data_IF_930845288568
#
_entry.id   IF_930845288568
#
_cell.length_a   1.000
_cell.length_b   1.000
_cell.length_c   1.000
_cell.angle_alpha   90.00
_cell.angle_beta   90.00
_cell.angle_gamma   90.00
#
_symmetry.space_group_name_H-M   'P 1'
#
loop_
_entity.id
_entity.type
_entity.pdbx_description
1 polymer ?
#
# COMPACT_ATOMS: atom_id res chain seq x y z
N UNK A 1 16.21 21.39 -39.83
CA UNK A 1 14.93 20.37 -40.05
C UNK A 1 14.92 19.13 -39.06
N UNK A 2 15.62 18.77 -38.40
CA UNK A 2 15.39 17.69 -37.40
C UNK A 2 13.99 16.79 -36.94
N UNK A 3 14.50 15.24 -37.73
CA UNK A 3 12.95 14.76 -37.57
C UNK A 3 12.54 15.05 -36.14
N UNK A 4 11.28 14.83 -35.73
CA UNK A 4 10.94 14.33 -34.63
C UNK A 4 11.28 12.89 -34.80
N UNK A 5 12.09 11.88 -34.33
CA UNK A 5 11.51 10.69 -34.28
C UNK A 5 9.96 10.31 -33.23
N UNK A 6 9.01 9.91 -34.08
CA UNK A 6 7.57 9.64 -32.99
C UNK A 6 8.01 8.23 -32.53
N UNK A 7 8.48 8.25 -31.20
CA UNK A 7 7.95 7.08 -30.42
C UNK A 7 6.71 6.39 -30.48
N UNK A 8 6.63 5.44 -31.24
CA UNK A 8 5.20 4.68 -30.51
C UNK A 8 5.15 4.48 -29.70
N UNK A 9 4.56 4.46 -28.70
CA UNK A 9 4.91 3.28 -27.31
C UNK A 9 4.96 2.20 -27.84
N UNK A 10 5.67 1.24 -27.75
CA UNK A 10 5.85 -0.04 -27.76
C UNK A 10 4.50 -1.34 -27.04
N UNK A 11 3.63 -1.72 -27.53
CA UNK A 11 2.69 -2.59 -27.18
C UNK A 11 2.93 -3.28 -26.61
N UNK A 12 2.69 -3.37 -24.85
CA UNK A 12 3.33 -4.15 -23.92
C UNK A 12 2.35 -5.42 -24.12
N UNK A 13 2.69 -6.96 -24.24
CA UNK A 13 1.96 -8.04 -24.23
C UNK A 13 1.91 -8.27 -22.77
N UNK A 14 0.09 -9.20 -23.29
CA UNK A 14 -0.06 -9.47 -21.59
C UNK A 14 0.66 -10.20 -20.97
N UNK A 15 1.67 -10.88 -21.64
CA UNK A 15 2.50 -12.13 -21.34
C UNK A 15 3.88 -11.29 -20.56
N UNK A 16 3.94 -9.77 -21.47
CA UNK A 16 5.32 -8.81 -20.49
C UNK A 16 4.79 -8.41 -19.47
N UNK A 17 3.58 -8.14 -19.23
CA UNK A 17 2.91 -7.27 -18.11
C UNK A 17 2.93 -8.33 -17.10
N UNK A 18 2.81 -9.49 -17.16
CA UNK A 18 2.37 -10.70 -16.32
C UNK A 18 3.64 -11.34 -16.05
N UNK A 19 4.54 -11.05 -16.62
CA UNK A 19 6.18 -11.30 -16.33
C UNK A 19 6.60 -10.26 -14.97
N UNK A 20 6.36 -8.73 -15.64
CA UNK A 20 6.61 -7.91 -14.21
C UNK A 20 5.98 -7.52 -13.72
N UNK A 21 4.37 -7.94 -13.53
CA UNK A 21 4.09 -8.23 -11.86
C UNK A 21 4.04 -9.34 -11.37
N UNK A 22 5.01 -10.46 -11.61
CA UNK A 22 5.40 -11.70 -10.86
C UNK A 22 6.70 -11.20 -10.48
N UNK A 23 7.61 -10.78 -11.17
CA UNK A 23 8.74 -9.88 -10.55
C UNK A 23 8.41 -8.80 -9.46
N UNK A 24 8.28 -7.64 -10.11
CA UNK A 24 7.41 -7.01 -8.72
C UNK A 24 6.90 -7.76 -7.41
N UNK A 25 6.18 -8.87 -7.41
CA UNK A 25 5.70 -9.13 -6.40
C UNK A 25 7.11 -10.20 -5.68
N UNK A 26 7.51 -10.85 -6.17
CA UNK A 26 8.23 -10.93 -5.48
C UNK A 26 9.99 -10.19 -4.77
N UNK A 27 10.27 -9.05 -5.86
CA UNK A 27 11.27 -8.22 -5.02
C UNK A 27 10.56 -7.70 -3.93
N UNK A 28 9.07 -7.01 -4.30
CA UNK A 28 8.42 -6.29 -3.15
C UNK A 28 8.36 -7.68 -1.68
N UNK A 29 7.78 -8.00 -2.05
CA UNK A 29 7.82 -9.57 -0.77
C UNK A 29 9.30 -9.56 -0.26
N UNK A 30 10.21 -9.51 -0.81
CA UNK A 30 11.44 -10.27 0.09
C UNK A 30 11.93 -9.00 0.83
N UNK A 31 11.70 -7.35 0.33
CA UNK A 31 11.83 -6.56 0.95
C UNK A 31 11.21 -6.47 2.16
N UNK A 32 9.59 -6.32 1.81
CA UNK A 32 8.64 -6.35 2.93
C UNK A 32 9.11 -7.14 4.17
N UNK A 33 9.75 -8.51 4.12
CA UNK A 33 10.37 -8.79 4.75
C UNK A 33 11.59 -8.90 5.64
N UNK A 34 12.21 -7.91 4.98
CA UNK A 34 13.33 -7.15 5.52
C UNK A 34 12.98 -5.58 6.45
N UNK A 35 12.18 -5.07 5.60
CA UNK A 35 12.03 -3.58 6.31
C UNK A 35 10.93 -3.77 7.41
N UNK A 36 10.38 -4.81 7.99
CA UNK A 36 9.81 -4.94 9.04
C UNK A 36 10.41 -5.80 10.09
N UNK A 37 10.23 -5.44 11.75
CA UNK A 37 11.21 -6.29 12.56
C UNK A 37 10.61 -7.83 12.66
N UNK A 38 11.70 -8.92 13.05
CA UNK A 38 11.21 -10.28 13.30
C UNK A 38 10.25 -10.73 14.40
N UNK A 39 9.74 -11.89 14.16
CA UNK A 39 8.32 -12.00 15.31
C UNK A 39 9.76 -12.43 16.43
N UNK A 40 10.67 -12.27 16.52
CA UNK A 40 11.34 -12.69 17.52
C UNK A 40 12.05 -11.27 18.62
N UNK A 41 11.89 -10.60 17.98
CA UNK A 41 12.01 -9.09 18.24
C UNK A 41 10.37 -8.42 19.39
N UNK A 42 11.30 -8.09 20.70
CA UNK A 42 10.11 -7.00 21.32
C UNK A 42 9.23 -5.69 20.71
N UNK A 43 8.16 -5.43 21.32
CA UNK A 43 7.25 -6.69 21.39
C UNK A 43 6.56 -7.46 20.39
N UNK A 44 6.83 -8.79 20.30
CA UNK A 44 6.53 -9.75 20.16
C UNK A 44 5.63 -10.02 19.09
N UNK A 45 4.21 -9.96 19.77
CA UNK A 45 3.11 -9.96 19.15
C UNK A 45 2.52 -9.02 18.44
N UNK A 46 2.87 -7.67 18.60
CA UNK A 46 2.90 -6.48 17.22
C UNK A 46 3.56 -6.77 16.10
N UNK A 47 4.90 -7.29 16.48
CA UNK A 47 5.53 -7.92 15.09
C UNK A 47 5.13 -8.98 14.30
N UNK A 48 4.28 -10.09 14.94
CA UNK A 48 3.38 -11.15 14.59
C UNK A 48 2.37 -10.76 13.66
N UNK A 49 1.82 -9.77 14.48
CA UNK A 49 0.45 -8.88 13.71
C UNK A 49 0.96 -8.44 12.24
N UNK A 50 1.72 -7.43 12.85
CA UNK A 50 2.41 -6.73 11.23
C UNK A 50 2.57 -7.51 10.09
N UNK A 51 3.67 -8.19 10.50
CA UNK A 51 3.87 -9.86 9.68
C UNK A 51 2.97 -10.25 9.13
N UNK A 52 2.06 -11.30 9.67
CA UNK A 52 0.55 -11.70 9.54
C UNK A 52 -0.48 -11.32 8.17
N UNK A 53 -0.56 -10.01 8.64
CA UNK A 53 -1.13 -8.94 7.66
C UNK A 53 -0.40 -8.55 6.55
N UNK A 54 0.72 -7.84 6.35
CA UNK A 54 1.89 -7.26 5.81
C UNK A 54 2.26 -8.50 4.98
N UNK A 55 2.70 -9.63 5.38
CA UNK A 55 3.35 -10.95 3.94
C UNK A 55 2.21 -12.03 3.87
N UNK A 56 0.77 -11.51 4.40
CA UNK A 56 -0.32 -12.87 3.80
C UNK A 56 -0.37 -12.81 2.42
N UNK A 57 0.20 -12.21 1.48
CA UNK A 57 0.40 -12.09 -0.14
C UNK A 57 -0.36 -11.05 -0.92
N UNK A 58 -0.85 -11.60 -1.98
CA UNK A 58 -1.88 -10.41 -2.76
C UNK A 58 -1.07 -9.91 -4.18
N UNK A 59 -2.08 -9.16 -4.87
CA UNK A 59 -1.58 -9.32 -5.92
C UNK A 59 -0.32 -8.21 -6.47
N UNK A 60 0.22 -7.50 -5.21
CA UNK A 60 1.22 -6.30 -5.27
C UNK A 60 0.95 -5.14 -6.34
N UNK A 61 -0.12 -4.80 -6.93
CA UNK A 61 -0.02 -3.84 -7.69
C UNK A 61 0.16 -2.55 -7.80
N UNK A 62 -0.20 -1.82 -6.40
CA UNK A 62 0.29 -0.85 -5.74
C UNK A 62 1.77 -0.52 -6.15
N UNK A 63 2.64 -1.48 -5.32
CA UNK A 63 4.11 -1.77 -5.31
C UNK A 63 4.82 -1.86 -6.86
N UNK A 64 3.94 -2.58 -7.34
CA UNK A 64 4.42 -2.55 -9.40
C UNK A 64 4.14 -1.57 -9.87
N UNK A 65 3.07 -0.47 -9.78
CA UNK A 65 2.61 0.54 -10.31
C UNK A 65 4.01 1.26 -10.26
N UNK A 66 4.48 1.42 -8.82
CA UNK A 66 5.86 2.36 -8.56
C UNK A 66 6.69 2.19 -9.28
N UNK A 67 6.94 0.74 -9.38
CA UNK A 67 8.04 0.41 -10.04
C UNK A 67 7.91 0.07 -11.74
N UNK A 68 6.97 0.66 -12.08
CA UNK A 68 6.26 0.33 -13.46
C UNK A 68 6.59 1.96 -13.88
N UNK A 69 6.66 3.18 -12.85
CA UNK A 69 6.40 4.17 -13.32
C UNK A 69 7.85 4.63 -13.45
N UNK A 70 8.60 4.39 -12.31
CA UNK A 70 9.78 3.96 -12.47
C UNK A 70 10.84 3.80 -13.43
N UNK A 71 9.84 2.60 -14.34
CA UNK A 71 11.19 1.72 -15.19
C UNK A 71 10.65 3.50 -16.21
N UNK A 72 9.60 3.53 -16.52
CA UNK A 72 9.21 4.39 -17.52
C UNK A 72 9.72 5.45 -17.57
N UNK A 73 10.25 6.81 -16.41
CA UNK A 73 11.06 7.36 -16.16
C UNK A 73 12.77 7.53 -16.08
N UNK A 74 13.16 5.82 -17.06
CA UNK A 74 14.85 5.07 -16.87
C UNK A 74 15.13 5.02 -15.48
N UNK A 75 14.40 5.12 -14.20
CA UNK A 75 14.99 4.29 -12.62
C UNK A 75 14.86 2.83 -12.36
N UNK A 76 16.23 2.11 -12.02
CA UNK A 76 15.98 1.32 -11.46
C UNK A 76 15.66 0.76 -10.32
N UNK A 77 15.11 -0.30 -10.88
CA UNK A 77 13.80 -0.92 -9.51
C UNK A 77 14.60 -1.01 -8.17
N UNK A 78 15.70 -1.36 -7.70
CA UNK A 78 16.48 -1.34 -6.32
C UNK A 78 16.90 -0.19 -5.91
N UNK A 79 16.34 1.19 -6.91
CA UNK A 79 16.19 2.34 -6.24
C UNK A 79 14.83 2.91 -6.27
N UNK A 80 13.79 1.85 -6.20
CA UNK A 80 12.23 2.18 -5.95
C UNK A 80 11.54 1.28 -4.90
N UNK A 81 12.06 0.48 -4.55
CA UNK A 81 11.61 -1.19 -3.83
C UNK A 81 11.74 -0.12 -2.45
N UNK A 82 12.32 -0.09 -1.59
CA UNK A 82 11.74 1.02 -0.68
C UNK A 82 10.43 1.67 -0.53
N UNK A 83 10.27 2.84 -1.66
CA UNK A 83 9.19 3.36 -2.09
C UNK A 83 7.91 2.74 -1.96
N UNK A 84 8.30 1.52 -3.23
CA UNK A 84 6.91 0.16 -3.74
C UNK A 84 6.94 -0.06 -1.93
N UNK A 85 7.59 -0.57 -1.37
CA UNK A 85 7.41 -1.43 -0.06
C UNK A 85 6.26 -0.13 1.24
N UNK A 86 6.88 1.00 1.05
CA UNK A 86 6.06 1.40 1.78
C UNK A 86 4.68 2.14 1.36
N UNK A 87 4.26 1.65 0.14
CA UNK A 87 3.07 2.12 -0.94
C UNK A 87 2.21 0.64 -0.15
N UNK A 88 2.67 -0.76 -0.12
CA UNK A 88 2.32 -1.93 0.13
C UNK A 88 1.97 -2.06 2.02
N UNK A 89 2.76 -1.25 2.93
CA UNK A 89 2.75 -1.00 3.90
C UNK A 89 1.77 -0.27 4.37
N UNK A 90 1.48 0.81 3.77
CA UNK A 90 0.49 2.07 3.63
C UNK A 90 -0.93 1.45 3.17
N UNK A 91 -1.21 0.60 1.95
CA UNK A 91 -2.09 -0.11 1.81
C UNK A 91 -2.52 -1.44 2.42
N UNK A 92 -1.68 -2.13 3.46
CA UNK A 92 -1.96 -3.18 3.99
C UNK A 92 -2.51 -2.58 5.51
N UNK A 93 -2.09 -1.22 6.08
CA UNK A 93 -2.71 -0.71 7.43
C UNK A 93 -4.09 -0.85 7.21
N UNK A 94 -4.55 -0.36 5.65
CA UNK A 94 -5.75 0.18 5.76
C UNK A 94 -7.00 -1.13 5.53
N UNK A 95 -6.57 -2.04 5.13
CA UNK A 95 -7.25 -3.17 5.07
C UNK A 95 -7.36 -4.02 6.57
N UNK A 96 -6.11 -4.06 7.58
CA UNK A 96 -6.43 -4.30 8.70
C UNK A 96 -6.99 -3.55 9.29
N UNK A 97 -7.22 -2.38 9.16
CA UNK A 97 -8.22 -1.55 9.98
C UNK A 97 -10.18 -1.52 9.38
N UNK A 98 -9.54 -1.86 8.41
CA UNK A 98 -11.39 -1.78 7.70
C UNK A 98 -11.85 -2.63 7.71
N UNK A 99 -11.31 -4.48 8.06
CA UNK A 99 -11.36 -5.35 8.81
C UNK A 99 -11.85 -5.53 10.26
N UNK A 100 -11.79 -4.31 10.66
CA UNK A 100 -12.10 -4.17 12.38
C UNK A 100 -13.46 -4.77 12.84
N UNK A 101 -14.30 -4.96 13.54
CA UNK A 101 -15.53 -4.93 13.89
C UNK A 101 -16.54 -3.47 14.44
N UNK A 102 -15.54 -2.33 14.29
CA UNK A 102 -16.63 -1.02 14.26
C UNK A 102 -16.32 -0.66 12.01
N UNK A 103 -15.90 -1.16 11.66
CA UNK A 103 -15.62 -0.70 10.33
C UNK A 103 -16.28 -2.28 9.47
N UNK A 104 -15.82 -2.73 8.41
CA UNK A 104 -16.84 -3.84 7.59
C UNK A 104 -16.98 -5.24 8.64
N UNK A 105 -16.34 -5.34 9.33
CA UNK A 105 -16.05 -6.55 10.42
C UNK A 105 -15.97 -7.66 9.79
N UNK A 106 -15.06 -7.98 8.81
CA UNK A 106 -14.63 -9.12 8.15
C UNK A 106 -13.78 -9.82 9.29
N UNK A 107 -14.41 -11.32 9.13
CA UNK A 107 -13.75 -12.03 9.38
C UNK A 107 -12.39 -12.65 8.72
N UNK A 108 -12.55 -13.01 7.53
CA UNK A 108 -11.75 -13.87 6.68
C UNK A 108 -11.02 -12.37 5.60
N UNK A 109 -9.50 -12.57 5.22
CA UNK A 109 -9.57 -11.65 4.17
C UNK A 109 -8.63 -13.26 3.32
N UNK A 110 -9.01 -13.36 2.30
CA UNK A 110 -8.68 -14.08 0.84
C UNK A 110 -7.95 -15.66 1.68
N UNK A 111 -8.99 -15.95 1.88
CA UNK A 111 -8.97 -17.34 2.89
C UNK A 111 -8.69 -17.53 4.22
N UNK A 112 -8.04 -16.27 4.74
CA UNK A 112 -7.06 -16.60 6.21
C UNK A 112 -8.25 -15.36 7.00
N UNK A 113 -8.06 -15.93 8.15
CA UNK A 113 -8.63 -14.97 9.33
C UNK A 113 -7.50 -13.49 9.41
N UNK A 114 -8.90 -12.45 9.60
CA UNK A 114 -8.02 -10.99 9.68
C UNK A 114 -7.12 -11.24 10.73
N UNK A 115 -6.41 -10.05 10.90
CA UNK A 115 -5.84 -9.66 12.11
C UNK A 115 -6.45 -9.46 13.26
N UNK A 116 -7.61 -8.93 13.44
CA UNK A 116 -8.59 -8.88 14.68
C UNK A 116 -9.05 -10.08 15.60
N UNK A 117 -9.38 -11.29 14.12
CA UNK A 117 -9.88 -12.45 14.88
C UNK A 117 -8.83 -13.37 14.84
N UNK A 118 -7.41 -13.12 14.68
CA UNK A 118 -6.18 -13.62 15.14
C UNK A 118 -5.82 -13.45 16.39
N UNK A 119 -5.90 -12.23 16.70
CA UNK A 119 -4.74 -11.38 17.45
C UNK A 119 -5.50 -10.51 18.13
N UNK A 120 -7.09 -10.84 18.53
CA UNK A 120 -7.65 -9.13 19.32
C UNK A 120 -7.72 -7.99 18.27
N UNK A 121 -8.74 -7.10 18.96
CA UNK A 121 -8.78 -5.80 17.99
C UNK A 121 -8.10 -4.74 18.44
N UNK A 122 -7.14 -4.55 19.93
CA UNK A 122 -6.12 -3.98 20.47
C UNK A 122 -5.13 -4.23 19.80
N UNK A 123 -4.57 -5.17 19.69
CA UNK A 123 -3.26 -5.49 18.53
C UNK A 123 -3.59 -5.37 17.01
N UNK A 124 -4.60 -5.43 16.32
CA UNK A 124 -4.72 -5.34 15.02
C UNK A 124 -4.78 -3.55 14.80
N UNK A 125 -5.40 -2.78 15.45
CA UNK A 125 -5.04 -1.21 15.73
C UNK A 125 -3.72 -1.14 15.61
N UNK A 126 -3.13 -1.83 16.65
CA UNK A 126 -1.72 -1.13 16.84
C UNK A 126 -1.17 -1.43 15.34
N UNK A 127 -0.90 -2.72 15.26
CA UNK A 127 -0.14 -3.27 13.75
C UNK A 127 -1.12 -2.48 12.58
N UNK A 128 -2.21 -1.79 12.61
CA UNK A 128 -2.20 -0.99 11.47
C UNK A 128 -1.77 0.61 11.79
N UNK A 129 -1.72 1.05 12.96
CA UNK A 129 -1.14 2.40 13.24
C UNK A 129 0.58 1.99 13.12
N UNK A 130 0.99 1.04 13.47
CA UNK A 130 2.74 0.82 13.21
C UNK A 130 3.10 1.21 11.64
N UNK A 131 1.94 0.04 10.83
CA UNK A 131 2.13 -0.18 9.40
C UNK A 131 2.11 1.32 8.59
N UNK A 132 1.17 1.87 9.02
CA UNK A 132 1.38 3.39 8.32
C UNK A 132 2.40 4.18 8.55
N UNK A 133 2.99 4.23 10.34
CA UNK A 133 4.20 4.83 10.72
C UNK A 133 5.73 4.14 9.83
N UNK A 134 5.52 3.08 9.73
CA UNK A 134 6.66 2.74 9.33
C UNK A 134 6.58 2.48 7.56
N UNK A 135 5.55 2.84 6.99
CA UNK A 135 5.22 3.66 5.67
C UNK A 135 6.27 4.65 5.18
N UNK A 136 5.99 5.79 6.58
CA UNK A 136 6.71 6.90 6.34
C UNK A 136 8.20 7.20 6.55
N UNK A 137 8.58 6.22 7.45
CA UNK A 137 10.26 5.86 8.26
C UNK A 137 10.48 5.08 7.11
N UNK A 138 10.56 3.97 6.30
CA UNK A 138 11.01 3.72 5.12
C UNK A 138 11.27 4.64 4.24
N UNK A 139 10.45 5.40 3.88
CA UNK A 139 10.74 6.70 2.62
C UNK A 139 11.75 7.45 3.21
N UNK A 140 11.63 7.83 5.01
CA UNK A 140 12.68 8.78 5.62
C UNK A 140 13.95 8.44 5.35
N UNK A 141 14.01 7.23 5.51
CA UNK A 141 15.28 6.42 6.37
C UNK A 141 16.15 5.83 4.64
N UNK A 142 15.61 6.02 3.12
CA UNK A 142 15.80 5.40 2.12
C UNK A 142 16.94 6.59 1.68
N UNK A 143 18.45 6.54 2.45
CA UNK A 143 19.72 6.68 1.82
C UNK A 143 19.87 6.94 0.14
N UNK A 144 19.04 5.92 -0.74
CA UNK A 144 19.28 5.83 -1.87
C UNK A 144 18.60 7.05 -2.61
N UNK A 145 17.77 7.73 -1.63
CA UNK A 145 17.03 8.74 -2.22
C UNK A 145 17.54 10.20 -1.70
N UNK A 146 17.19 11.53 -2.41
CA UNK A 146 17.99 12.73 -1.87
C UNK A 146 17.09 12.66 -0.95
N UNK A 147 17.10 13.93 0.14
CA UNK A 147 15.95 14.74 0.83
C UNK A 147 14.80 15.18 0.27
N UNK A 148 15.42 15.79 -0.70
CA UNK A 148 14.17 16.56 -1.67
C UNK A 148 13.13 15.80 -1.84
N UNK A 149 13.83 14.91 -2.55
CA UNK A 149 13.14 13.61 -2.93
C UNK A 149 12.30 12.56 -1.65
N UNK A 150 12.46 12.49 -1.03
CA UNK A 150 12.06 12.07 0.65
C UNK A 150 11.12 12.28 0.54
N UNK A 151 11.26 14.19 1.09
CA UNK A 151 9.78 14.79 1.62
C UNK A 151 9.02 15.04 0.38
N UNK A 152 9.54 15.42 -0.95
CA UNK A 152 8.59 14.84 -1.83
C UNK A 152 7.39 13.79 -1.85
N UNK A 153 8.04 12.68 -1.38
CA UNK A 153 7.33 11.21 -1.60
C UNK A 153 6.21 11.54 -0.34
N UNK A 154 7.46 11.60 0.15
CA UNK A 154 5.83 11.79 2.08
C UNK A 154 4.85 12.63 1.36
N UNK A 155 5.02 13.83 1.58
CA UNK A 155 3.79 14.86 0.88
C UNK A 155 2.67 13.74 0.23
N UNK A 156 3.17 13.53 -1.09
CA UNK A 156 2.64 12.35 -1.73
C UNK A 156 1.49 11.43 -1.10
N UNK A 157 2.36 10.88 -0.28
CA UNK A 157 1.89 9.49 0.54
C UNK A 157 0.80 10.27 1.43
N UNK A 158 1.34 11.03 2.27
CA UNK A 158 0.62 11.71 3.43
C UNK A 158 -0.83 12.62 2.58
N UNK A 159 -1.08 13.04 1.56
CA UNK A 159 -1.92 13.69 0.94
C UNK A 159 -3.04 12.81 0.52
N UNK A 160 -2.22 11.66 -0.05
CA UNK A 160 -3.26 10.50 -0.61
C UNK A 160 -3.88 9.48 0.41
N UNK A 161 -3.05 9.44 1.63
CA UNK A 161 -3.75 8.33 2.90
C UNK A 161 -4.61 9.01 3.53
N UNK A 162 -4.48 10.90 3.80
CA UNK A 162 -4.94 11.76 4.82
C UNK A 162 -5.98 12.31 4.25
N UNK A 163 -6.52 13.48 4.86
CA UNK A 163 -7.72 14.24 4.63
C UNK A 163 -7.09 16.08 3.81
N UNK A 164 -7.51 16.74 2.93
CA UNK A 164 -9.03 16.58 3.01
C UNK A 164 -9.58 15.76 1.77
N UNK A 165 -8.96 15.30 0.91
CA UNK A 165 -8.89 14.63 -0.01
C UNK A 165 -8.21 13.09 -0.34
N UNK A 166 -8.06 12.36 0.58
CA UNK A 166 -7.57 11.29 0.65
C UNK A 166 -8.25 9.98 1.19
N UNK A 167 -7.36 8.59 0.79
CA UNK A 167 -7.79 7.24 1.39
C UNK A 167 -8.98 7.58 2.85
N UNK A 168 -8.22 8.33 3.82
CA UNK A 168 -8.91 8.48 5.13
C UNK A 168 -10.37 9.21 4.77
N UNK A 169 -10.73 10.33 4.10
CA UNK A 169 -11.41 10.93 3.68
C UNK A 169 -12.50 9.75 3.31
N UNK A 170 -12.05 9.73 2.11
CA UNK A 170 -12.80 8.45 1.25
C UNK A 170 -13.76 7.44 1.77
N UNK A 171 -12.99 6.82 3.33
CA UNK A 171 -13.80 5.44 4.02
C UNK A 171 -14.68 6.64 4.80
N UNK A 172 -14.47 7.74 5.40
CA UNK A 172 -15.63 8.31 5.74
C UNK A 172 -16.68 8.42 5.64
N UNK A 173 -15.99 8.78 4.08
CA UNK A 173 -17.53 8.94 3.01
C UNK A 173 -18.71 7.47 2.54
N UNK A 174 -17.69 6.68 3.01
CA UNK A 174 -18.06 4.80 2.65
C UNK A 174 -18.67 4.91 2.96
N UNK A 175 -18.67 4.39 4.79
CA UNK A 175 -19.26 4.37 6.23
C UNK A 175 -20.72 5.21 5.99
N UNK A 176 -20.44 6.38 5.70
CA UNK A 176 -21.69 7.18 5.99
C UNK A 176 -22.91 6.72 4.61
N UNK A 177 -22.51 6.47 3.20
CA UNK A 177 -23.19 5.68 2.20
C UNK A 177 -23.47 4.38 2.44
N UNK A 178 -23.14 3.55 3.57
CA UNK A 178 -23.40 2.46 3.92
C UNK A 178 -24.51 2.28 4.94
N UNK A 179 -24.55 3.25 6.21
CA UNK A 179 -25.43 4.03 6.84
C UNK A 179 -27.02 4.25 6.22
N UNK A 180 -26.72 4.68 4.91
CA UNK A 180 -28.13 5.15 4.21
C UNK A 180 -28.61 4.16 3.25
N UNK A 181 -29.66 3.64 3.75
CA UNK A 181 -30.72 2.46 3.22
C UNK A 181 -31.05 2.62 1.42
N UNK A 182 -30.65 3.88 1.06
CA UNK A 182 -31.10 4.61 -0.17
C UNK A 182 -29.89 4.52 -1.33
N UNK A 183 -29.13 4.03 -1.24
CA UNK A 183 -27.88 3.93 -2.01
C UNK A 183 -26.95 5.43 -2.16
N UNK A 184 -25.83 5.61 -3.05
CA UNK A 184 -25.15 6.42 -3.04
C UNK A 184 -25.32 6.50 -4.39
N UNK A 185 -25.48 8.64 -4.41
CA UNK A 185 -25.58 9.40 -5.81
C UNK A 185 -23.63 9.13 -6.79
N UNK A 186 -23.75 9.60 -7.88
CA UNK A 186 -22.68 9.49 -8.65
C UNK A 186 -21.54 10.62 -8.44
N UNK A 187 -22.51 11.82 -7.50
CA UNK A 187 -21.27 12.79 -6.87
C UNK A 187 -20.49 12.30 -5.61
N UNK A 188 -21.48 11.36 -5.12
CA UNK A 188 -20.85 11.09 -3.72
C UNK A 188 -20.03 9.63 -4.17
N UNK A 189 -19.89 8.67 -5.13
CA UNK A 189 -19.10 7.94 -5.28
C UNK A 189 -17.92 8.99 -5.52
N UNK A 190 -18.04 9.79 -6.45
CA UNK A 190 -16.81 10.63 -6.85
C UNK A 190 -16.22 10.97 -5.92
N UNK A 191 -16.50 11.37 -4.34
CA UNK A 191 -15.92 11.71 -2.88
C UNK A 191 -15.33 10.29 -2.42
N UNK A 192 -16.12 9.40 -2.78
CA UNK A 192 -15.49 8.08 -2.09
C UNK A 192 -13.72 7.30 -2.81
N UNK A 193 -14.43 7.66 -3.74
CA UNK A 193 -12.78 7.71 -4.43
C UNK A 193 -11.89 8.98 -4.90
#
# INVERSE_FOLDING_TARGET
MRASSNLSPAEVSDAEAREFLLHARALVGEWLGQLVPAEDVEPRELHAAIRWSLLAGGKRLRPALVLACGAACGACAEALVRTACAFEMLHTYSLVHDDLPSMDNDELRRGRPTCHVRFGEATAILAGDALQSLAFQTVAEDEGLGAETRVAVIRELSRAAGTPAGMVAGQIYDLAGEARRGGVTGVELDLIH
#
